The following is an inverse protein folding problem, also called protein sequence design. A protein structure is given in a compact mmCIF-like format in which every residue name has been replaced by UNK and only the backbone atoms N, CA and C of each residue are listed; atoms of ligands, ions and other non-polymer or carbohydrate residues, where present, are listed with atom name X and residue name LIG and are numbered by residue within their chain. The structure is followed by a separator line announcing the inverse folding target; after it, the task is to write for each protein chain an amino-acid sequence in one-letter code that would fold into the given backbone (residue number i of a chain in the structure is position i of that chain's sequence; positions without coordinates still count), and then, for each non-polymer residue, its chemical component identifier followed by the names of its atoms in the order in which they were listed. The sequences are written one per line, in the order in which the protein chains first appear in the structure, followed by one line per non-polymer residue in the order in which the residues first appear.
data_IF_647784083642
#
_entry.id   IF_647784083642
#
_cell.length_a   1.000
_cell.length_b   1.000
_cell.length_c   1.000
_cell.angle_alpha   90.00
_cell.angle_beta   90.00
_cell.angle_gamma   90.00
#
_symmetry.space_group_name_H-M   'P 1'
#
loop_
_entity.id
_entity.type
_entity.pdbx_description
1 polymer ?
#
# COMPACT_ATOMS: atom_id res chain seq x y z
N UNK A 1 -57.78 -30.82 -3.77
CA UNK A 1 -57.42 -31.70 -3.15
C UNK A 1 -57.73 -32.68 -3.36
N UNK A 2 -58.05 -33.11 -4.99
CA UNK A 2 -59.05 -34.85 -5.29
C UNK A 2 -57.85 -35.50 -6.16
N UNK A 3 -57.25 -35.19 -6.41
CA UNK A 3 -56.44 -35.56 -7.67
C UNK A 3 -55.75 -36.62 -7.30
N UNK A 4 -55.18 -36.70 -5.48
CA UNK A 4 -54.44 -37.40 -5.00
C UNK A 4 -54.81 -38.70 -4.39
N UNK A 5 -55.98 -38.76 -3.78
CA UNK A 5 -57.00 -39.62 -3.34
C UNK A 5 -57.47 -40.46 -4.46
N UNK A 6 -57.72 -39.93 -5.88
CA UNK A 6 -58.09 -40.88 -6.78
C UNK A 6 -56.93 -41.59 -7.56
N UNK A 7 -56.00 -41.10 -7.72
CA UNK A 7 -54.45 -41.84 -7.53
C UNK A 7 -54.38 -43.37 -6.80
N UNK A 8 -54.13 -43.03 -5.87
CA UNK A 8 -54.03 -43.22 -4.47
C UNK A 8 -55.09 -44.89 -4.73
N UNK A 9 -56.26 -44.49 -5.06
CA UNK A 9 -57.60 -45.32 -4.76
C UNK A 9 -57.76 -45.97 -6.38
N UNK A 10 -56.96 -45.63 -7.01
CA UNK A 10 -56.85 -46.54 -8.61
C UNK A 10 -55.94 -47.21 -8.20
N UNK A 11 -54.49 -46.95 -7.63
CA UNK A 11 -53.36 -47.51 -7.14
C UNK A 11 -53.54 -48.71 -6.43
N UNK A 12 -54.75 -48.83 -5.20
CA UNK A 12 -55.20 -49.67 -4.16
C UNK A 12 -56.23 -51.09 -5.28
N UNK A 13 -56.84 -50.43 -6.24
CA UNK A 13 -57.46 -51.50 -6.46
C UNK A 13 -57.28 -51.94 -8.22
N UNK A 14 -56.48 -50.97 -9.11
CA UNK A 14 -55.84 -51.62 -10.46
C UNK A 14 -54.59 -52.47 -10.04
N UNK A 15 -53.98 -52.29 -8.51
CA UNK A 15 -52.78 -53.32 -8.45
C UNK A 15 -53.30 -54.50 -8.27
N UNK A 16 -53.90 -54.73 -7.22
CA UNK A 16 -54.37 -56.19 -6.85
C UNK A 16 -55.24 -57.00 -7.91
N UNK A 17 -55.82 -56.43 -8.53
CA UNK A 17 -56.60 -56.69 -9.82
C UNK A 17 -55.41 -57.39 -11.15
N UNK A 18 -54.72 -56.46 -11.51
CA UNK A 18 -53.30 -56.65 -11.95
C UNK A 18 -52.96 -57.71 -11.77
N UNK A 19 -52.07 -57.75 -10.57
CA UNK A 19 -51.61 -58.81 -9.85
C UNK A 19 -52.49 -60.26 -10.04
N UNK A 20 -53.62 -60.39 -9.91
CA UNK A 20 -54.52 -61.63 -9.78
C UNK A 20 -54.44 -61.86 -11.55
N UNK A 21 -54.96 -60.47 -12.63
CA UNK A 21 -54.91 -60.88 -13.98
C UNK A 21 -53.40 -61.49 -14.42
N UNK A 22 -52.39 -61.24 -13.63
CA UNK A 22 -50.82 -61.49 -14.42
C UNK A 22 -50.77 -63.15 -13.74
N UNK A 23 -51.21 -63.43 -12.85
CA UNK A 23 -51.08 -65.05 -12.64
C UNK A 23 -52.32 -65.63 -12.92
N UNK A 24 -53.56 -65.42 -13.47
CA UNK A 24 -54.42 -66.04 -14.30
C UNK A 24 -54.18 -66.08 -15.90
N UNK A 25 -53.48 -65.14 -16.09
CA UNK A 25 -52.96 -65.22 -17.87
C UNK A 25 -51.35 -65.34 -17.94
N UNK A 26 -51.13 -66.48 -17.32
CA UNK A 26 -49.43 -67.04 -17.58
C UNK A 26 -48.35 -66.83 -19.06
N UNK A 27 -47.91 -65.74 -18.83
CA UNK A 27 -46.65 -65.22 -19.83
C UNK A 27 -45.83 -64.83 -19.18
N UNK A 28 -45.12 -64.75 -17.79
CA UNK A 28 -44.04 -64.33 -17.37
C UNK A 28 -43.19 -65.53 -16.99
N UNK A 29 -41.63 -65.39 -17.76
CA UNK A 29 -41.09 -65.90 -17.05
C UNK A 29 -40.37 -65.92 -15.79
N UNK A 30 -39.88 -67.00 -15.29
CA UNK A 30 -39.43 -67.18 -13.69
C UNK A 30 -38.64 -65.70 -13.58
N UNK A 31 -37.99 -65.42 -14.28
CA UNK A 31 -37.39 -64.07 -13.43
C UNK A 31 -37.90 -62.85 -13.28
N UNK A 32 -38.74 -62.68 -14.39
CA UNK A 32 -40.25 -61.53 -14.06
C UNK A 32 -40.74 -61.20 -12.51
N UNK A 33 -41.23 -62.54 -12.32
CA UNK A 33 -41.77 -62.81 -11.16
C UNK A 33 -40.62 -62.59 -9.89
N UNK A 34 -39.39 -63.30 -9.50
CA UNK A 34 -38.39 -62.89 -9.00
C UNK A 34 -37.88 -61.44 -8.72
N UNK A 35 -37.88 -60.41 -9.95
CA UNK A 35 -37.96 -58.82 -10.20
C UNK A 35 -39.07 -58.44 -9.14
N UNK A 36 -40.13 -58.49 -9.64
CA UNK A 36 -41.35 -57.83 -8.81
C UNK A 36 -41.97 -58.17 -7.88
N UNK A 37 -41.37 -59.34 -6.98
CA UNK A 37 -40.97 -60.02 -5.52
C UNK A 37 -40.31 -59.08 -5.25
N UNK A 38 -39.14 -58.61 -5.61
CA UNK A 38 -37.97 -57.69 -4.47
C UNK A 38 -38.33 -56.49 -5.19
N UNK A 39 -38.76 -55.72 -6.19
CA UNK A 39 -39.43 -55.05 -5.68
C UNK A 39 -40.61 -54.34 -4.60
N UNK A 40 -41.38 -54.86 -4.26
CA UNK A 40 -42.42 -55.24 -4.01
C UNK A 40 -41.52 -55.29 -1.67
N UNK A 41 -40.87 -55.96 -1.95
CA UNK A 41 -40.00 -56.43 -0.69
C UNK A 41 -39.05 -54.69 -0.55
N UNK A 42 -38.20 -54.47 -1.84
CA UNK A 42 -37.49 -52.91 -1.16
C UNK A 42 -38.77 -51.66 -1.16
N UNK A 43 -39.97 -52.35 -1.88
CA UNK A 43 -41.25 -50.90 -1.66
C UNK A 43 -41.30 -51.10 -0.02
N UNK A 44 -41.64 -52.16 0.21
CA UNK A 44 -42.06 -52.09 1.78
C UNK A 44 -40.95 -52.18 2.52
N UNK A 45 -39.68 -52.28 2.27
CA UNK A 45 -38.52 -51.92 3.40
C UNK A 45 -38.19 -50.19 3.18
N UNK A 46 -38.51 -49.60 2.14
CA UNK A 46 -38.34 -48.05 1.93
C UNK A 46 -39.91 -47.62 2.80
N UNK A 47 -40.71 -47.66 2.90
CA UNK A 47 -42.10 -47.71 3.04
C UNK A 47 -42.08 -47.56 4.88
N UNK A 48 -41.25 -48.88 5.15
CA UNK A 48 -40.89 -48.56 7.03
C UNK A 48 -39.81 -48.32 7.41
N UNK A 49 -38.50 -47.64 6.36
CA UNK A 49 -37.91 -46.45 6.35
C UNK A 49 -38.40 -45.08 6.01
N UNK A 50 -39.32 -44.88 5.31
CA UNK A 50 -39.36 -43.68 5.55
C UNK A 50 -40.27 -42.93 6.69
N UNK A 51 -40.85 -43.06 7.55
CA UNK A 51 -40.82 -43.33 8.73
C UNK A 51 -40.42 -42.91 9.70
N UNK A 52 -39.73 -42.30 9.68
CA UNK A 52 -38.13 -41.91 10.59
C UNK A 52 -37.45 -41.23 10.31
N UNK A 53 -37.47 -39.73 10.52
CA UNK A 53 -36.56 -38.82 10.25
C UNK A 53 -36.40 -38.82 11.38
N UNK A 54 -35.51 -39.02 12.38
CA UNK A 54 -35.83 -38.76 14.19
C UNK A 54 -36.00 -37.78 14.48
N UNK A 55 -36.68 -37.15 15.40
CA UNK A 55 -37.01 -35.97 16.00
C UNK A 55 -35.97 -35.04 16.84
N UNK A 56 -34.44 -36.22 17.05
CA UNK A 56 -33.29 -35.56 17.60
C UNK A 56 -32.72 -35.14 16.05
N UNK A 57 -32.82 -35.50 14.96
CA UNK A 57 -32.22 -35.05 14.04
C UNK A 57 -32.86 -33.84 13.60
N UNK A 58 -34.13 -33.78 13.50
CA UNK A 58 -34.45 -31.98 13.40
C UNK A 58 -34.49 -31.30 14.64
N UNK A 59 -33.62 -31.44 15.71
CA UNK A 59 -33.41 -30.73 16.84
C UNK A 59 -32.06 -30.02 16.49
N UNK A 60 -31.30 -30.98 16.10
CA UNK A 60 -29.93 -30.71 15.67
C UNK A 60 -29.65 -29.72 14.29
N UNK A 61 -30.53 -29.81 13.48
CA UNK A 61 -31.21 -28.73 11.95
C UNK A 61 -31.45 -27.65 13.10
N UNK A 62 -32.13 -27.54 13.88
CA UNK A 62 -32.49 -26.28 14.14
C UNK A 62 -31.92 -25.46 15.14
N UNK A 63 -30.95 -25.98 16.09
CA UNK A 63 -30.02 -25.73 16.65
C UNK A 63 -28.67 -24.79 15.56
N UNK A 64 -28.31 -25.93 14.50
CA UNK A 64 -27.30 -25.36 13.40
C UNK A 64 -27.80 -24.23 13.11
N UNK A 65 -28.80 -24.01 12.54
CA UNK A 65 -29.70 -22.40 12.12
C UNK A 65 -29.39 -21.85 12.93
N UNK A 66 -29.65 -21.92 14.23
CA UNK A 66 -29.76 -20.60 15.65
C UNK A 66 -28.66 -20.39 15.44
N UNK A 67 -27.33 -21.29 15.50
CA UNK A 67 -25.94 -21.13 15.51
C UNK A 67 -25.50 -20.20 14.72
N UNK A 68 -26.15 -20.57 13.60
CA UNK A 68 -25.49 -19.76 11.88
C UNK A 68 -26.11 -18.58 11.91
N UNK A 69 -27.25 -18.32 12.30
CA UNK A 69 -28.01 -16.65 12.85
C UNK A 69 -27.22 -16.01 13.92
N UNK A 70 -26.79 -16.55 14.53
CA UNK A 70 -25.99 -15.92 15.77
C UNK A 70 -24.68 -15.41 15.50
N UNK A 71 -23.75 -16.31 14.23
CA UNK A 71 -22.71 -16.26 14.49
C UNK A 71 -22.89 -14.87 12.79
N UNK A 72 -23.89 -14.95 12.21
CA UNK A 72 -23.89 -13.80 11.28
C UNK A 72 -24.22 -12.43 11.81
N UNK A 73 -24.82 -12.08 12.96
CA UNK A 73 -25.38 -11.00 13.58
C UNK A 73 -23.34 -10.70 14.27
N UNK A 74 -23.08 -11.66 14.76
CA UNK A 74 -21.82 -11.13 15.22
C UNK A 74 -20.46 -10.62 13.93
N UNK A 75 -20.85 -11.85 12.62
CA UNK A 75 -19.86 -10.70 11.78
C UNK A 75 -20.47 -9.79 10.81
N UNK A 76 -22.20 -9.70 10.88
CA UNK A 76 -22.57 -8.27 10.82
C UNK A 76 -21.76 -6.80 11.94
N UNK A 77 -21.62 -7.13 13.05
CA UNK A 77 -21.38 -6.49 14.33
C UNK A 77 -20.07 -6.27 13.94
N UNK A 78 -18.99 -7.13 13.42
CA UNK A 78 -17.85 -7.04 13.24
C UNK A 78 -17.09 -6.29 11.84
N UNK A 79 -18.20 -6.47 10.76
CA UNK A 79 -18.51 -5.60 9.40
C UNK A 79 -18.40 -4.04 9.74
N UNK A 80 -19.33 -3.70 10.07
CA UNK A 80 -20.11 -2.61 10.99
C UNK A 80 -19.21 -2.05 11.62
N UNK A 81 -18.26 -2.94 12.52
CA UNK A 81 -16.99 -2.04 13.56
C UNK A 81 -15.65 -1.74 12.39
N UNK A 82 -15.41 -2.87 11.97
CA UNK A 82 -14.31 -2.14 10.63
C UNK A 82 -14.62 -0.89 9.76
N UNK A 83 -16.05 -1.21 9.16
CA UNK A 83 -16.15 0.37 8.98
C UNK A 83 -15.76 1.36 9.31
N UNK A 84 -16.28 1.57 10.84
CA UNK A 84 -16.58 2.66 11.61
C UNK A 84 -14.80 2.93 12.03
N UNK A 85 -13.91 1.74 11.93
CA UNK A 85 -11.98 2.03 12.19
C UNK A 85 -11.72 2.23 10.52
N UNK A 86 -12.21 2.28 9.40
CA UNK A 86 -11.98 2.77 8.26
C UNK A 86 -12.45 4.11 7.80
N UNK A 87 -13.49 4.48 8.75
CA UNK A 87 -13.74 6.08 8.47
C UNK A 87 -12.83 6.99 9.90
N UNK A 88 -12.47 6.39 10.89
CA UNK A 88 -11.42 7.36 11.96
C UNK A 88 -10.24 6.97 11.17
N UNK A 89 -9.43 6.28 10.31
CA UNK A 89 -8.80 6.52 9.90
C UNK A 89 -8.32 7.19 8.54
N UNK A 90 -9.48 7.27 7.62
CA UNK A 90 -9.77 8.53 6.98
C UNK A 90 -9.59 9.97 7.51
N UNK A 91 -10.19 9.84 8.27
CA UNK A 91 -10.24 11.09 9.28
C UNK A 91 -8.93 11.94 9.88
N UNK A 92 -7.83 10.71 9.95
CA UNK A 92 -7.24 10.74 11.12
C UNK A 92 -5.88 11.08 9.91
N UNK A 93 -6.14 10.39 8.52
CA UNK A 93 -5.51 10.46 6.95
C UNK A 93 -5.39 11.89 6.48
N UNK A 94 -6.65 12.33 6.90
CA UNK A 94 -7.02 13.86 6.07
C UNK A 94 -6.45 14.88 7.05
N UNK A 95 -6.90 14.78 8.36
CA UNK A 95 -6.31 15.57 9.68
C UNK A 95 -4.24 15.35 9.43
N UNK A 96 -3.76 14.32 9.11
CA UNK A 96 -2.55 14.15 8.87
C UNK A 96 -2.11 14.89 7.61
N UNK A 97 -2.72 14.81 6.26
CA UNK A 97 -2.83 15.64 5.10
C UNK A 97 -2.66 17.21 5.31
N UNK A 98 -3.26 18.25 5.95
CA UNK A 98 -3.75 19.04 6.66
C UNK A 98 -2.88 19.56 7.35
N UNK A 99 -2.10 18.73 8.13
CA UNK A 99 -1.01 19.23 8.98
C UNK A 99 0.38 19.34 7.92
N UNK A 100 0.78 18.45 7.37
CA UNK A 100 1.83 18.27 6.59
C UNK A 100 1.42 19.41 5.51
N UNK A 101 0.63 19.82 4.58
CA UNK A 101 0.17 21.04 3.84
C UNK A 101 0.33 22.55 4.32
N UNK A 102 -0.10 22.62 6.31
CA UNK A 102 0.31 23.80 6.72
C UNK A 102 1.43 23.76 7.37
N UNK A 103 1.88 23.11 7.47
CA UNK A 103 3.82 22.73 7.88
C UNK A 103 4.77 22.92 6.30
N UNK A 104 4.21 22.61 5.39
CA UNK A 104 5.09 23.06 4.35
C UNK A 104 4.92 24.54 3.53
N UNK A 105 3.33 24.63 3.96
CA UNK A 105 3.13 26.31 3.71
C UNK A 105 4.25 27.43 4.72
N UNK A 106 3.83 26.82 6.34
CA UNK A 106 4.60 27.57 7.00
C UNK A 106 6.37 27.86 6.77
N UNK A 107 7.25 26.01 5.91
CA UNK A 107 8.13 26.42 6.15
C UNK A 107 8.67 27.01 4.82
N UNK A 108 7.89 27.08 3.88
CA UNK A 108 7.36 27.64 2.19
C UNK A 108 7.62 29.37 3.15
N UNK A 109 6.83 30.04 3.76
CA UNK A 109 6.71 31.08 4.26
C UNK A 109 7.91 31.51 4.86
N UNK A 110 7.99 30.59 6.21
CA UNK A 110 9.73 31.20 6.60
C UNK A 110 11.13 30.87 5.57
N UNK A 111 10.86 30.60 4.36
CA UNK A 111 12.23 30.46 3.76
C UNK A 111 11.37 31.92 2.52
N UNK A 112 10.76 32.62 2.00
CA UNK A 112 10.38 33.60 2.20
C UNK A 112 10.69 34.86 2.09
N UNK A 113 10.23 34.71 3.57
CA UNK A 113 10.80 35.75 4.88
C UNK A 113 12.07 35.99 5.32
N UNK A 114 12.94 34.44 5.11
CA UNK A 114 14.35 34.57 5.77
C UNK A 114 15.11 34.74 3.89
N UNK A 115 14.36 34.79 2.80
CA UNK A 115 15.08 35.49 1.43
C UNK A 115 14.89 36.42 1.28
N UNK A 116 13.51 37.29 2.03
CA UNK A 116 13.47 38.77 1.88
C UNK A 116 14.30 39.59 2.99
N UNK A 117 14.57 39.16 4.19
CA UNK A 117 15.51 39.42 4.92
C UNK A 117 17.32 39.77 4.23
N UNK A 118 17.80 37.97 4.02
CA UNK A 118 18.75 38.26 2.73
C UNK A 118 18.96 39.53 1.75
N UNK A 119 18.15 39.83 0.78
CA UNK A 119 17.78 41.05 0.23
C UNK A 119 17.87 42.05 0.43
N UNK A 120 16.98 42.05 1.48
CA UNK A 120 17.10 43.81 2.29
C UNK A 120 18.13 44.01 3.00
N UNK A 121 19.15 43.27 3.79
CA UNK A 121 20.11 42.98 4.24
C UNK A 121 20.94 43.81 2.79
N UNK A 122 21.42 43.05 1.91
CA UNK A 122 22.13 43.12 1.06
C UNK A 122 21.72 45.13 0.13
N UNK A 123 20.42 45.26 -0.04
CA UNK A 123 20.30 46.62 -0.39
C UNK A 123 20.90 47.19 0.76
N UNK A 124 20.93 47.22 2.28
CA UNK A 124 21.60 48.11 2.93
C UNK A 124 22.91 48.31 2.96
N UNK A 125 23.27 46.78 2.53
CA UNK A 125 25.14 47.63 2.63
C UNK A 125 25.52 48.07 1.30
N UNK A 126 24.96 47.88 -0.10
CA UNK A 126 25.15 48.39 -1.41
C UNK A 126 24.20 49.88 -0.90
N UNK A 127 23.85 50.55 -0.01
CA UNK A 127 23.01 51.86 0.08
C UNK A 127 24.16 52.39 0.78
N UNK A 128 24.74 52.18 1.80
CA UNK A 128 26.08 52.60 2.44
C UNK A 128 27.47 52.85 1.98
N UNK A 129 27.32 52.05 0.67
CA UNK A 129 28.66 52.24 -0.20
C UNK A 129 28.16 53.44 -1.33
N UNK A 130 27.48 54.12 -1.11
CA UNK A 130 26.78 55.49 -2.19
C UNK A 130 27.20 56.61 -1.42
N UNK A 131 26.96 56.54 0.12
CA UNK A 131 27.08 58.20 0.98
C UNK A 131 28.86 58.45 1.23
N UNK A 132 29.60 58.54 0.63
CA UNK A 132 30.67 59.70 1.11
C UNK A 132 31.22 60.18 0.14
N UNK A 133 31.44 61.79 0.22
CA UNK A 133 32.16 63.04 -0.12
C UNK A 133 33.35 62.95 -0.30
N UNK A 134 34.12 63.22 -1.73
CA UNK A 134 35.38 63.38 -2.18
C UNK A 134 35.95 64.64 -1.28
N UNK A 135 36.80 63.69 -0.48
CA UNK A 135 38.65 64.36 -0.03
C UNK A 135 38.88 63.14 0.54
N UNK A 136 40.33 63.24 -0.14
CA UNK A 136 42.13 62.39 0.64
C UNK A 136 41.44 61.87 1.70
N UNK A 137 42.21 60.48 1.40
CA UNK A 137 43.51 60.13 1.80
C UNK A 137 44.12 58.93 1.94
N UNK A 138 45.05 58.38 1.28
CA UNK A 138 45.53 57.12 1.31
C UNK A 138 46.09 56.38 2.47
N UNK A 139 46.19 55.07 3.38
CA UNK A 139 47.03 54.35 2.46
C UNK A 139 46.33 53.32 2.61
N UNK A 140 45.89 52.59 1.04
CA UNK A 140 47.30 51.77 0.46
C UNK A 140 46.80 50.57 1.44
N UNK A 141 46.06 49.26 1.19
CA UNK A 141 46.63 47.98 1.02
C UNK A 141 45.90 47.35 -0.50
N UNK A 142 47.36 47.40 -0.94
CA UNK A 142 47.24 46.76 -2.72
C UNK A 142 46.52 45.50 -2.86
N UNK A 143 45.47 45.54 -3.97
CA UNK A 143 45.40 44.24 -4.89
C UNK A 143 46.77 44.39 -5.22
N UNK A 144 47.85 43.46 -5.23
CA UNK A 144 48.84 43.13 -5.74
C UNK A 144 48.18 42.30 -7.02
N UNK A 145 47.41 42.68 -8.38
CA UNK A 145 47.64 42.16 -9.63
C UNK A 145 49.61 42.72 -9.95
N UNK A 146 50.23 41.77 -10.59
CA UNK A 146 51.26 41.44 -10.69
C UNK A 146 52.40 40.41 -10.39
N UNK A 147 51.65 39.13 -9.66
CA UNK A 147 52.74 38.41 -9.25
C UNK A 147 51.90 36.57 -10.44
N UNK A 148 52.65 35.96 -10.58
CA UNK A 148 52.50 34.75 -11.31
C UNK A 148 51.40 33.76 -10.83
N UNK A 149 50.36 33.47 -11.68
CA UNK A 149 49.63 33.04 -10.95
C UNK A 149 50.27 31.60 -10.79
N UNK A 150 50.48 31.17 -9.25
CA UNK A 150 51.65 30.17 -9.16
C UNK A 150 50.53 29.36 -8.06
N UNK A 151 49.51 29.54 -7.86
CA UNK A 151 48.60 28.34 -6.94
C UNK A 151 48.30 27.24 -7.84
N UNK A 152 48.85 25.99 -7.84
CA UNK A 152 48.23 25.09 -8.59
C UNK A 152 47.35 24.38 -8.17
N UNK A 153 45.78 24.12 -8.52
CA UNK A 153 44.73 23.88 -8.44
C UNK A 153 44.88 22.32 -8.64
N UNK A 154 44.96 21.27 -8.57
CA UNK A 154 44.74 19.45 -9.06
C UNK A 154 43.02 18.92 -7.99
N UNK A 155 43.17 17.75 -9.08
CA UNK A 155 42.13 16.91 -7.85
C UNK A 155 42.54 15.70 -8.45
N UNK A 156 42.51 15.25 -7.18
CA UNK A 156 43.24 13.21 -6.97
C UNK A 156 42.31 12.24 -7.31
N UNK A 157 42.53 11.38 -7.35
CA UNK A 157 42.09 9.75 -7.79
C UNK A 157 40.36 9.91 -7.44
N UNK A 158 40.56 10.10 -6.14
CA UNK A 158 39.28 10.49 -5.21
C UNK A 158 38.35 11.55 -5.29
N UNK A 159 39.00 12.60 -6.21
CA UNK A 159 37.56 13.38 -6.62
C UNK A 159 37.74 14.74 -6.21
N UNK A 160 38.75 14.63 -4.93
CA UNK A 160 38.78 16.04 -4.18
C UNK A 160 39.79 16.89 -4.85
N UNK A 161 39.22 18.32 -4.83
CA UNK A 161 39.66 19.56 -4.96
C UNK A 161 41.10 19.86 -4.26
N UNK A 162 42.22 19.71 -4.69
CA UNK A 162 43.18 20.79 -3.67
C UNK A 162 44.03 21.59 -4.43
N UNK A 163 44.80 22.58 -3.68
CA UNK A 163 45.04 23.63 -4.04
C UNK A 163 46.59 23.99 -3.01
N UNK A 164 47.74 23.91 -4.65
CA UNK A 164 49.34 23.84 -3.81
C UNK A 164 49.65 25.18 -3.80
N UNK A 165 49.87 25.73 -2.47
CA UNK A 165 50.91 27.41 -2.80
C UNK A 165 52.45 27.00 -2.76
N UNK A 166 53.17 27.65 -3.50
CA UNK A 166 54.84 27.80 -3.57
C UNK A 166 55.17 27.49 -2.47
N UNK A 167 56.20 26.47 -1.69
CA UNK A 167 56.67 25.93 -0.68
C UNK A 167 56.14 24.97 -0.07
N UNK A 168 55.12 24.15 -0.57
CA UNK A 168 54.26 23.31 0.40
C UNK A 168 54.95 21.94 -0.50
N UNK A 169 55.13 20.80 0.10
CA UNK A 169 56.12 19.87 -0.22
C UNK A 169 55.23 19.10 -1.10
N UNK A 170 54.57 19.20 -1.98
CA UNK A 170 53.61 18.51 -3.29
C UNK A 170 53.87 19.62 -3.89
N UNK A 171 54.45 20.81 -4.19
CA UNK A 171 53.64 21.96 -5.30
C UNK A 171 54.75 21.47 -6.00
N UNK A 172 56.06 21.03 -6.29
CA UNK A 172 56.53 20.45 -7.16
C UNK A 172 56.35 19.33 -8.07
N UNK A 173 55.45 18.74 -7.27
CA UNK A 173 55.35 17.34 -8.09
C UNK A 173 53.37 17.49 -8.25
N UNK A 174 53.05 18.36 -8.13
CA UNK A 174 51.51 18.56 -8.81
C UNK A 174 51.21 19.15 -9.88
N UNK A 175 50.99 18.55 -11.13
CA UNK A 175 50.49 19.30 -11.96
C UNK A 175 49.40 19.83 -12.10
N UNK A 176 48.83 21.31 -12.48
CA UNK A 176 47.85 21.81 -12.37
C UNK A 176 46.92 21.66 -13.66
N UNK A 177 45.55 21.26 -13.05
CA UNK A 177 44.57 21.44 -13.82
C UNK A 177 43.87 22.81 -13.43
N UNK A 178 43.87 23.93 -12.81
CA UNK A 178 43.89 24.69 -13.31
C UNK A 178 44.39 26.07 -12.28
N UNK A 179 44.79 27.02 -12.40
CA UNK A 179 45.49 27.63 -11.89
C UNK A 179 44.96 29.26 -11.58
N UNK A 180 45.49 29.39 -9.95
CA UNK A 180 45.01 30.54 -9.02
C UNK A 180 46.08 31.38 -9.01
N UNK A 181 45.75 32.83 -8.63
CA UNK A 181 46.04 34.16 -8.42
C UNK A 181 45.92 34.30 -7.07
N UNK A 182 44.79 34.23 -6.56
CA UNK A 182 44.51 34.40 -4.58
C UNK A 182 44.25 32.86 -4.09
N UNK A 183 44.30 32.41 -2.96
CA UNK A 183 44.08 31.65 -2.09
C UNK A 183 41.86 31.77 -2.29
N UNK A 184 41.89 32.47 -2.11
CA UNK A 184 40.47 32.78 -2.06
C UNK A 184 39.81 32.42 -3.15
N UNK A 185 40.11 32.65 -4.25
CA UNK A 185 39.50 32.45 -6.48
C UNK A 185 39.70 30.77 -5.66
N UNK A 186 41.12 30.10 -5.09
CA UNK A 186 41.09 28.50 -5.35
C UNK A 186 39.70 27.97 -4.38
N UNK A 187 40.08 29.01 -3.24
CA UNK A 187 38.24 28.46 -2.36
C UNK A 187 37.39 28.57 -2.55
N UNK A 188 36.54 29.88 -3.58
CA UNK A 188 35.75 29.84 -4.66
C UNK A 188 35.37 28.90 -5.22
N UNK A 189 36.70 28.25 -6.07
CA UNK A 189 36.32 27.11 -6.88
C UNK A 189 35.90 25.96 -6.77
N UNK A 190 36.40 25.92 -4.83
CA UNK A 190 35.63 24.66 -4.48
C UNK A 190 37.29 23.57 -4.07
N UNK A 191 38.23 24.46 -4.16
CA UNK A 191 39.26 23.77 -3.75
C UNK A 191 39.70 24.03 -2.39
N UNK A 192 40.47 23.02 -1.70
CA UNK A 192 41.09 22.69 -0.11
C UNK A 192 42.74 22.77 -0.14
N UNK A 193 42.91 23.80 0.53
CA UNK A 193 44.15 23.55 1.18
C UNK A 193 44.95 22.40 0.84
N UNK A 194 45.91 22.08 0.61
CA UNK A 194 46.90 21.17 0.58
C UNK A 194 47.15 20.37 1.62
N UNK A 195 47.24 19.63 2.73
CA UNK A 195 47.78 19.87 4.19
C UNK A 195 49.25 19.54 3.66
N UNK A 196 50.36 20.18 4.53
CA UNK A 196 51.53 20.18 4.29
C UNK A 196 52.11 19.12 4.28
#
# INVERSE_FOLDING_TARGET
MQSKFWTIFFLIIFFPIGLFLMWKHAHFTKNVRVIISLFFLIIILCTACSSGSSSAQKAELKKKELQLINKEKDLKKMEEKLLEKEKELDNKLRECQKSNENKNKQEEQKRLDEEKRKQEELKKQQQDSNTTPASQSKPEAKPVQGGTCTIKGNKNSKGEKIYHIPGQQFYDKTNAEEMFCSEADAQAAGYRASKK
#
